data_IF_757120995721
#
_entry.id   IF_757120995721
#
_cell.length_a   1.000
_cell.length_b   1.000
_cell.length_c   1.000
_cell.angle_alpha   90.00
_cell.angle_beta   90.00
_cell.angle_gamma   90.00
#
_symmetry.space_group_name_H-M   'P 1'
#
loop_
_entity.id
_entity.type
_entity.pdbx_description
1 polymer ?
#
# COMPACT_ATOMS: atom_id res chain seq x y z
N UNK A 1 -9.67 27.95 -22.95
CA UNK A 1 -11.25 28.03 -23.48
C UNK A 1 -11.62 26.38 -22.92
N UNK A 2 -12.82 26.17 -21.73
CA UNK A 2 -12.93 25.03 -21.48
C UNK A 2 -13.66 24.02 -22.29
N UNK A 3 -14.29 24.45 -23.27
CA UNK A 3 -14.64 23.23 -24.10
C UNK A 3 -14.20 22.56 -25.02
N UNK A 4 -12.92 23.34 -25.47
CA UNK A 4 -11.73 22.70 -26.73
C UNK A 4 -10.87 21.67 -25.60
N UNK A 5 -10.61 22.27 -24.40
CA UNK A 5 -10.04 20.79 -23.64
C UNK A 5 -11.14 19.82 -23.13
N UNK A 6 -12.33 20.40 -23.00
CA UNK A 6 -13.02 18.92 -22.97
C UNK A 6 -13.44 18.05 -24.01
N UNK A 7 -13.28 18.73 -25.82
CA UNK A 7 -12.94 17.78 -26.52
C UNK A 7 -12.16 16.93 -26.84
N UNK A 8 -10.97 17.80 -26.28
CA UNK A 8 -9.50 17.21 -26.72
C UNK A 8 -9.94 16.31 -26.19
N UNK A 9 -9.60 16.09 -24.44
CA UNK A 9 -9.62 15.17 -23.91
C UNK A 9 -10.84 13.95 -23.79
N UNK A 10 -11.91 14.15 -24.19
CA UNK A 10 -12.87 13.02 -24.81
C UNK A 10 -12.00 11.86 -26.12
N UNK A 11 -11.65 13.17 -26.87
CA UNK A 11 -11.18 11.98 -28.02
C UNK A 11 -10.16 11.41 -27.97
N UNK A 12 -8.81 11.90 -27.19
CA UNK A 12 -7.47 11.45 -26.97
C UNK A 12 -7.31 10.83 -25.57
N UNK A 13 -8.15 11.26 -24.77
CA UNK A 13 -7.85 11.39 -23.14
C UNK A 13 -6.69 11.69 -22.64
N UNK A 14 -6.24 12.55 -23.29
CA UNK A 14 -5.63 13.39 -22.81
C UNK A 14 -5.62 14.83 -22.90
N UNK A 15 -5.22 15.93 -21.55
CA UNK A 15 -5.46 17.07 -21.35
C UNK A 15 -4.85 18.52 -22.12
N UNK A 16 -3.87 17.44 -22.78
CA UNK A 16 -2.85 18.42 -23.74
C UNK A 16 -3.18 18.62 -25.13
N UNK A 17 -3.04 20.08 -25.90
CA UNK A 17 -3.03 19.56 -27.42
C UNK A 17 -2.67 18.67 -27.95
N UNK A 18 -1.21 18.27 -27.84
CA UNK A 18 -0.01 17.14 -28.12
C UNK A 18 -0.08 15.68 -26.95
N UNK A 19 -0.30 15.23 -27.20
CA UNK A 19 0.33 13.95 -25.90
C UNK A 19 1.04 12.89 -26.68
N UNK A 20 1.95 12.29 -26.60
CA UNK A 20 2.29 11.14 -27.00
C UNK A 20 2.71 10.14 -25.81
N UNK A 21 2.27 8.53 -26.85
CA UNK A 21 2.35 7.94 -26.44
C UNK A 21 2.98 6.58 -26.44
N UNK A 22 4.13 6.25 -25.59
CA UNK A 22 4.94 5.48 -25.50
C UNK A 22 4.75 4.14 -25.16
N UNK A 23 4.36 3.09 -25.78
CA UNK A 23 4.35 1.97 -25.30
C UNK A 23 5.60 1.20 -24.76
N UNK A 24 5.22 -0.16 -24.50
CA UNK A 24 6.52 -1.17 -23.94
C UNK A 24 6.46 -1.74 -22.72
N UNK A 25 7.37 -3.37 -22.30
CA UNK A 25 7.26 -3.74 -21.46
C UNK A 25 6.98 -3.42 -20.17
N UNK A 26 8.15 -2.65 -20.03
CA UNK A 26 8.74 -2.68 -18.98
C UNK A 26 9.14 -0.50 -18.70
N UNK A 27 8.55 -1.01 -17.17
CA UNK A 27 8.47 0.78 -16.70
C UNK A 27 9.57 1.74 -16.89
N UNK A 28 10.45 1.06 -16.03
CA UNK A 28 11.50 1.69 -16.04
C UNK A 28 12.09 2.48 -17.51
N UNK A 29 12.19 1.65 -18.54
CA UNK A 29 12.30 1.55 -20.07
C UNK A 29 11.46 2.87 -20.43
N UNK A 30 10.13 2.65 -19.97
CA UNK A 30 9.25 4.03 -20.32
C UNK A 30 9.30 4.99 -19.69
N UNK A 31 9.89 5.29 -18.59
CA UNK A 31 9.94 6.29 -17.69
C UNK A 31 11.47 6.90 -18.48
N UNK A 32 12.60 6.03 -18.77
CA UNK A 32 13.64 6.94 -19.51
C UNK A 32 13.51 7.22 -20.67
N UNK A 33 12.79 6.49 -21.69
CA UNK A 33 12.69 6.98 -22.85
C UNK A 33 11.54 8.25 -22.77
N UNK A 34 10.30 8.11 -21.97
CA UNK A 34 9.90 9.49 -21.78
C UNK A 34 10.34 10.91 -21.66
N UNK A 35 11.61 10.50 -21.08
CA UNK A 35 12.47 11.87 -20.31
C UNK A 35 12.92 12.18 -21.39
N UNK A 36 13.46 11.14 -22.24
CA UNK A 36 14.40 11.28 -23.47
C UNK A 36 13.59 12.30 -24.48
N UNK A 37 12.06 11.79 -24.98
CA UNK A 37 11.34 12.32 -25.61
C UNK A 37 10.98 14.07 -24.68
N UNK A 38 10.49 14.26 -23.93
CA UNK A 38 10.68 15.36 -23.15
C UNK A 38 11.65 16.33 -23.15
N UNK A 39 12.74 15.94 -23.01
CA UNK A 39 14.03 16.55 -23.32
C UNK A 39 14.08 17.15 -24.64
N UNK A 40 13.99 16.23 -25.45
CA UNK A 40 13.81 16.86 -27.22
C UNK A 40 12.73 17.54 -27.07
N UNK A 41 11.14 17.31 -26.78
CA UNK A 41 10.70 18.15 -27.05
C UNK A 41 10.60 19.56 -27.25
N UNK A 42 10.88 19.76 -25.75
CA UNK A 42 11.39 21.10 -24.95
C UNK A 42 12.41 21.85 -25.78
N UNK A 43 13.35 21.23 -26.75
CA UNK A 43 14.17 22.31 -27.68
C UNK A 43 13.18 22.37 -28.80
N UNK A 44 11.73 22.12 -29.17
CA UNK A 44 11.18 22.96 -30.34
C UNK A 44 10.54 24.23 -29.92
N UNK A 45 10.79 24.64 -31.13
CA UNK A 45 10.28 26.15 -30.93
C UNK A 45 8.79 26.32 -31.21
N UNK A 46 8.27 26.61 -29.87
CA UNK A 46 6.64 27.05 -29.82
C UNK A 46 6.26 25.93 -28.85
N UNK A 47 7.00 24.82 -28.17
CA UNK A 47 6.62 24.22 -26.92
C UNK A 47 6.76 25.24 -26.05
N UNK A 48 5.55 24.81 -25.16
CA UNK A 48 5.17 26.20 -23.85
C UNK A 48 5.89 25.25 -22.94
N UNK A 49 5.31 24.07 -22.59
CA UNK A 49 6.06 22.85 -21.40
C UNK A 49 5.82 21.26 -22.51
N UNK A 50 6.79 20.53 -21.61
CA UNK A 50 6.88 19.37 -22.39
C UNK A 50 6.65 18.36 -20.56
N UNK A 51 6.13 17.63 -20.39
CA UNK A 51 6.23 16.68 -19.10
C UNK A 51 5.81 15.45 -19.43
N UNK A 52 6.85 14.27 -19.28
CA UNK A 52 6.62 13.10 -19.01
C UNK A 52 6.32 12.15 -17.78
N UNK A 53 5.45 11.72 -17.78
CA UNK A 53 4.46 10.83 -16.66
C UNK A 53 5.62 9.88 -15.85
N UNK A 54 5.76 9.71 -14.79
CA UNK A 54 6.90 9.51 -14.11
C UNK A 54 6.34 7.68 -13.36
N UNK A 55 6.46 7.04 -14.31
CA UNK A 55 6.03 5.54 -14.02
C UNK A 55 6.67 4.86 -12.76
N UNK A 56 7.92 5.21 -12.44
CA UNK A 56 8.44 4.92 -10.98
C UNK A 56 8.52 5.43 -10.12
N UNK A 57 7.60 6.26 -9.60
CA UNK A 57 7.85 7.20 -8.37
C UNK A 57 7.29 7.42 -6.77
N UNK A 58 7.13 6.19 -6.88
CA UNK A 58 6.01 5.91 -5.49
C UNK A 58 7.06 5.28 -4.61
N UNK A 59 7.57 5.04 -3.42
CA UNK A 59 7.52 4.59 -2.73
C UNK A 59 6.67 3.66 -1.75
N UNK A 60 7.05 2.06 -1.55
CA UNK A 60 6.90 0.83 -0.63
C UNK A 60 7.67 0.67 -0.05
N UNK A 61 6.94 0.02 1.45
CA UNK A 61 7.51 -0.50 2.31
C UNK A 61 7.00 -1.79 1.86
N UNK A 62 8.17 -2.94 1.77
CA UNK A 62 8.34 -4.40 1.63
C UNK A 62 8.50 -4.71 2.67
N UNK A 63 7.27 -5.43 3.43
CA UNK A 63 7.58 -6.39 4.73
C UNK A 63 7.75 -7.64 4.13
N UNK A 64 8.81 -8.48 4.03
CA UNK A 64 8.95 -9.67 3.35
C UNK A 64 9.33 -10.52 4.70
N UNK A 65 7.87 -11.75 5.11
CA UNK A 65 8.14 -12.11 6.41
C UNK A 65 8.56 -13.77 6.44
N UNK A 66 9.44 -13.67 7.26
CA UNK A 66 9.84 -14.86 7.30
C UNK A 66 9.31 -15.95 7.96
N UNK A 67 9.27 -16.85 7.26
CA UNK A 67 8.25 -18.54 8.01
C UNK A 67 9.27 -19.37 8.96
N UNK A 68 10.41 -19.00 8.48
CA UNK A 68 11.04 -19.65 9.36
C UNK A 68 11.14 -19.32 11.13
N UNK A 69 11.12 -17.87 10.69
CA UNK A 69 11.51 -17.10 11.98
C UNK A 69 9.85 -17.34 12.83
N UNK A 70 8.95 -17.10 11.92
CA UNK A 70 7.47 -16.86 12.69
C UNK A 70 7.28 -18.58 13.16
N UNK A 71 7.60 -18.92 12.42
CA UNK A 71 7.81 -21.01 13.10
C UNK A 71 8.10 -21.19 14.18
N UNK A 72 9.62 -20.56 14.62
CA UNK A 72 10.30 -20.67 16.60
C UNK A 72 9.35 -20.45 17.14
N UNK A 73 8.41 -19.56 16.96
CA UNK A 73 7.35 -18.73 17.71
C UNK A 73 6.18 -19.28 18.08
N UNK A 74 5.79 -20.46 16.94
CA UNK A 74 4.63 -20.78 16.30
C UNK A 74 3.27 -19.91 15.90
N UNK A 75 3.96 -19.28 15.24
CA UNK A 75 3.45 -18.17 14.05
C UNK A 75 3.04 -18.56 12.80
N UNK A 76 1.91 -18.59 12.32
CA UNK A 76 2.21 -18.85 10.77
C UNK A 76 2.01 -17.06 10.28
N UNK A 77 2.32 -17.53 8.95
CA UNK A 77 2.47 -15.93 7.98
C UNK A 77 1.37 -15.32 7.98
N UNK A 78 0.10 -15.92 8.16
CA UNK A 78 -1.22 -15.10 8.40
C UNK A 78 -1.02 -14.68 9.88
N UNK A 79 -1.10 -15.02 10.39
CA UNK A 79 -0.92 -14.26 11.98
C UNK A 79 0.60 -13.06 11.51
N UNK A 80 0.93 -13.00 11.49
CA UNK A 80 1.85 -11.75 11.04
C UNK A 80 1.71 -11.11 10.35
N UNK A 81 0.48 -11.61 9.00
CA UNK A 81 0.15 -10.18 8.03
C UNK A 81 -1.41 -9.62 8.99
N UNK A 82 -1.67 -10.30 10.36
CA UNK A 82 -3.07 -9.48 10.47
C UNK A 82 -2.57 -8.73 11.63
N UNK A 83 -1.45 -8.51 12.02
CA UNK A 83 -0.37 -7.78 12.62
C UNK A 83 -0.35 -6.74 12.41
N UNK A 84 0.28 -7.11 10.94
CA UNK A 84 1.14 -5.72 10.14
C UNK A 84 -0.24 -5.03 9.43
N UNK A 85 -1.57 -5.46 9.43
CA UNK A 85 -3.09 -5.01 8.59
C UNK A 85 -3.24 -4.06 9.81
N UNK A 86 -3.49 -4.33 11.37
CA UNK A 86 -4.10 -4.04 12.43
C UNK A 86 -3.05 -2.58 12.71
N UNK A 87 -2.06 -2.87 13.17
CA UNK A 87 -1.14 -2.19 13.68
C UNK A 87 -0.55 -1.14 12.86
N UNK A 88 -0.26 -1.35 11.39
CA UNK A 88 0.28 -0.18 10.38
C UNK A 88 -0.88 -0.12 9.40
N UNK A 89 -1.24 -1.00 8.80
CA UNK A 89 -2.22 -0.18 7.95
C UNK A 89 -4.06 0.35 8.34
N UNK A 90 -4.21 0.32 9.78
CA UNK A 90 -5.43 -0.14 10.51
C UNK A 90 -6.66 -0.44 10.11
N UNK A 91 -7.02 -1.20 11.18
CA UNK A 91 -8.44 -2.08 10.76
C UNK A 91 -9.74 -2.12 11.56
N UNK A 92 -10.88 -1.69 10.24
CA UNK A 92 -12.04 -1.17 11.26
C UNK A 92 -12.45 -2.07 11.75
N UNK A 93 -12.60 -2.61 13.39
CA UNK A 93 -12.87 -3.07 14.04
C UNK A 93 -14.51 -3.38 14.82
N UNK A 94 -15.54 -2.03 14.12
CA UNK A 94 -16.84 -2.10 14.67
C UNK A 94 -17.13 -0.65 13.46
N UNK A 95 -18.15 -0.65 13.66
CA UNK A 95 -18.91 0.89 13.34
C UNK A 95 -20.17 1.33 14.15
N UNK A 96 -19.90 2.89 14.57
CA UNK A 96 -21.36 3.35 14.95
C UNK A 96 -22.14 3.68 14.07
N UNK A 97 -23.47 4.15 14.47
CA UNK A 97 -24.24 4.29 13.80
C UNK A 97 -25.35 5.08 14.79
N UNK A 98 -25.38 6.77 13.92
CA UNK A 98 -25.68 8.05 14.65
C UNK A 98 -26.89 8.55 13.78
N UNK A 99 -27.84 7.61 14.26
CA UNK A 99 -29.15 8.25 13.02
C UNK A 99 -29.17 7.20 11.62
N UNK A 100 -28.84 7.66 10.65
CA UNK A 100 -28.97 7.23 9.20
C UNK A 100 -27.27 7.01 8.99
N UNK A 101 -26.58 7.51 9.59
CA UNK A 101 -24.99 7.57 9.12
C UNK A 101 -24.25 6.44 10.03
N UNK A 102 -23.13 5.92 9.44
CA UNK A 102 -22.44 5.00 9.48
C UNK A 102 -20.85 5.53 10.03
N UNK A 103 -20.23 5.54 10.71
CA UNK A 103 -19.44 5.57 10.88
C UNK A 103 -18.04 4.53 11.60
N UNK A 104 -16.94 4.00 10.89
CA UNK A 104 -16.22 2.84 10.83
C UNK A 104 -15.27 2.95 11.75
N UNK A 105 -14.90 2.56 13.47
CA UNK A 105 -13.87 2.87 14.47
C UNK A 105 -12.54 1.88 13.96
N UNK A 106 -11.48 2.77 13.29
CA UNK A 106 -10.32 2.06 12.98
C UNK A 106 -9.39 2.04 14.00
N UNK A 107 -8.70 0.98 14.36
CA UNK A 107 -7.93 1.18 15.65
C UNK A 107 -6.56 0.79 14.17
N UNK A 108 -5.41 1.35 15.01
CA UNK A 108 -4.00 1.32 14.11
C UNK A 108 -2.91 2.22 14.75
N UNK A 109 -1.87 2.20 15.13
CA UNK A 109 -0.76 2.16 15.67
C UNK A 109 -0.57 3.63 15.66
N UNK A 110 -0.19 4.91 16.60
CA UNK A 110 0.17 6.12 15.93
C UNK A 110 0.88 6.12 15.25
N UNK A 111 1.12 8.20 14.72
CA UNK A 111 2.21 7.88 13.81
C UNK A 111 3.38 8.14 13.83
N UNK A 112 3.30 8.05 15.45
CA UNK A 112 5.07 8.46 16.07
C UNK A 112 5.75 6.96 16.16
N UNK A 113 4.81 6.29 16.36
CA UNK A 113 5.14 4.36 16.34
C UNK A 113 5.37 3.66 14.88
N UNK A 114 5.25 4.32 13.84
CA UNK A 114 5.10 3.79 12.29
C UNK A 114 5.90 4.77 11.74
N UNK A 115 6.60 5.87 11.52
CA UNK A 115 6.81 6.81 10.74
C UNK A 115 8.18 6.35 10.22
N UNK A 116 9.12 5.23 10.35
CA UNK A 116 10.44 4.99 10.39
C UNK A 116 10.30 3.90 10.23
N UNK A 117 11.24 3.05 9.19
CA UNK A 117 11.12 1.42 9.20
C UNK A 117 11.56 0.97 10.20
N UNK A 118 12.85 1.37 11.27
CA UNK A 118 12.93 1.31 12.93
C UNK A 118 11.76 0.49 13.89
N UNK A 119 11.06 1.86 13.51
CA UNK A 119 9.99 1.75 14.88
C UNK A 119 8.66 0.83 14.28
N UNK A 120 8.72 0.60 12.87
CA UNK A 120 7.68 -0.38 12.41
C UNK A 120 8.50 -1.98 12.36
N UNK A 121 9.79 -2.20 12.82
CA UNK A 121 10.59 -3.25 12.95
C UNK A 121 10.15 -3.70 14.93
N UNK A 122 9.83 -2.22 15.44
CA UNK A 122 9.68 -2.56 16.79
C UNK A 122 8.03 -2.79 16.89
N UNK A 123 7.63 -3.07 16.27
CA UNK A 123 6.31 -2.98 16.47
C UNK A 123 5.97 -4.55 17.19
N UNK A 124 4.86 -4.93 18.43
CA UNK A 124 5.20 -5.95 18.49
C UNK A 124 4.06 -6.91 18.18
N UNK A 125 3.99 -8.42 18.32
CA UNK A 125 3.24 -9.60 17.58
C UNK A 125 3.26 -10.26 18.62
N UNK A 126 1.90 -10.62 19.22
CA UNK A 126 1.36 -11.31 20.01
C UNK A 126 2.31 -12.86 19.92
N UNK A 127 2.65 -13.70 20.57
CA UNK A 127 2.53 -14.84 20.60
C UNK A 127 1.81 -15.71 21.61
N UNK A 128 0.82 -16.41 20.67
CA UNK A 128 -0.42 -17.29 22.13
C UNK A 128 0.66 -18.11 22.79
N UNK A 129 1.28 -18.19 24.03
CA UNK A 129 1.64 -18.99 24.70
C UNK A 129 0.25 -20.23 24.61
N UNK A 130 0.60 -21.69 24.18
CA UNK A 130 -0.47 -22.33 24.48
C UNK A 130 -0.82 -22.31 25.71
N UNK A 131 -1.97 -21.73 26.34
CA UNK A 131 -2.67 -22.52 27.36
C UNK A 131 -2.85 -23.62 27.56
N UNK A 132 -2.65 -24.66 27.82
CA UNK A 132 -2.85 -25.55 28.13
C UNK A 132 -4.32 -25.83 28.60
N UNK A 133 -5.72 -25.61 27.40
CA UNK A 133 -6.97 -26.31 28.72
C UNK A 133 -7.07 -27.51 28.89
N UNK A 134 -7.00 -27.15 29.86
CA UNK A 134 -6.96 -28.59 30.15
C UNK A 134 -8.57 -28.77 30.67
N UNK A 135 -9.21 -29.77 29.73
CA UNK A 135 -10.30 -29.80 29.21
C UNK A 135 -10.75 -30.76 30.33
N UNK A 136 -11.37 -30.11 31.73
CA UNK A 136 -11.97 -30.89 32.69
C UNK A 136 -12.91 -31.49 32.35
N UNK A 137 -13.00 -32.19 31.12
CA UNK A 137 -14.25 -33.11 31.00
C UNK A 137 -14.16 -34.52 31.57
N UNK A 138 -14.63 -34.46 33.15
CA UNK A 138 -14.54 -35.42 33.69
C UNK A 138 -14.46 -35.17 35.52
N UNK A 139 -15.37 -34.11 35.53
CA UNK A 139 -15.50 -34.33 37.21
C UNK A 139 -17.19 -33.84 37.05
N UNK A 140 -17.89 -34.90 37.14
CA UNK A 140 -19.21 -34.71 37.23
C UNK A 140 -18.91 -34.82 39.06
N UNK A 141 -19.23 -33.82 39.29
CA UNK A 141 -20.06 -33.40 41.25
C UNK A 141 -19.25 -32.43 41.71
N UNK A 142 -18.82 -31.31 40.81
CA UNK A 142 -18.35 -30.42 41.79
C UNK A 142 -19.19 -28.83 42.05
N UNK A 143 -19.91 -28.45 42.80
CA UNK A 143 -20.74 -27.27 43.29
C UNK A 143 -20.63 -26.06 42.19
N UNK A 144 -21.89 -25.67 41.70
CA UNK A 144 -22.20 -24.78 40.74
C UNK A 144 -21.72 -23.29 41.72
N UNK A 145 -20.33 -22.87 41.47
CA UNK A 145 -19.45 -21.34 42.10
C UNK A 145 -18.87 -21.53 42.14
N UNK A 146 -17.70 -22.14 41.56
CA UNK A 146 -16.15 -21.95 41.04
C UNK A 146 -16.06 -21.78 39.54
N UNK A 147 -16.12 -20.07 39.55
CA UNK A 147 -15.57 -19.45 38.13
C UNK A 147 -13.89 -19.94 38.38
N UNK A 148 -13.38 -20.95 37.81
CA UNK A 148 -12.00 -20.81 37.52
C UNK A 148 -11.61 -19.61 36.85
N UNK A 149 -10.46 -18.84 37.43
CA UNK A 149 -10.07 -17.96 37.08
C UNK A 149 -9.23 -18.59 35.90
N UNK A 150 -9.74 -18.24 34.71
CA UNK A 150 -9.14 -18.76 33.47
C UNK A 150 -7.61 -17.41 33.98
N UNK A 151 -6.59 -18.64 34.23
CA UNK A 151 -5.01 -17.90 33.97
C UNK A 151 -4.95 -17.15 32.99
N UNK A 152 -4.88 -16.17 32.45
CA UNK A 152 -4.91 -15.12 31.07
C UNK A 152 -3.04 -15.63 30.95
N UNK A 153 -3.24 -16.59 30.28
CA UNK A 153 -1.81 -17.33 30.12
C UNK A 153 -1.04 -15.90 29.50
N UNK A 154 0.09 -15.54 30.22
CA UNK A 154 1.52 -14.79 29.84
C UNK A 154 1.31 -14.42 28.08
N UNK A 155 0.80 -13.06 27.61
CA UNK A 155 1.14 -12.92 25.85
C UNK A 155 2.88 -12.73 26.00
N UNK A 156 3.24 -13.47 25.48
CA UNK A 156 4.49 -13.20 25.22
C UNK A 156 4.41 -12.48 23.78
N UNK A 157 5.94 -11.22 23.84
CA UNK A 157 5.24 -10.45 22.32
C UNK A 157 6.54 -10.49 21.74
N UNK A 158 6.92 -10.43 20.33
CA UNK A 158 8.02 -10.64 19.56
C UNK A 158 8.21 -9.42 18.60
N UNK A 159 9.45 -8.07 18.50
CA UNK A 159 9.48 -7.74 18.03
C UNK A 159 9.22 -8.19 16.22
N UNK A 160 8.37 -7.67 15.36
CA UNK A 160 8.13 -7.56 13.96
C UNK A 160 9.76 -7.98 13.31
N UNK A 161 10.74 -7.04 13.37
CA UNK A 161 12.36 -7.10 12.93
C UNK A 161 12.48 -8.12 13.51
N UNK A 162 12.06 -9.33 14.19
CA UNK A 162 12.50 -10.41 14.64
C UNK A 162 12.25 -11.70 13.53
N UNK A 163 10.87 -11.44 12.81
CA UNK A 163 10.18 -12.20 11.69
C UNK A 163 9.96 -11.28 10.06
N UNK A 164 10.73 -10.61 10.75
CA UNK A 164 10.46 -9.92 8.78
C UNK A 164 11.34 -9.04 8.73
N UNK A 165 11.83 -8.70 7.37
CA UNK A 165 12.89 -7.78 6.78
C UNK A 165 11.64 -6.87 6.52
N UNK A 166 11.93 -5.39 6.35
CA UNK A 166 11.48 -4.08 6.10
C UNK A 166 12.44 -3.10 5.43
N UNK A 167 11.58 -3.29 4.39
CA UNK A 167 12.82 -2.34 2.77
C UNK A 167 11.84 -1.28 2.06
N UNK A 168 12.01 -0.66 1.84
CA UNK A 168 11.67 0.85 0.97
C UNK A 168 12.29 0.33 -0.33
N UNK A 169 11.36 0.69 -0.96
CA UNK A 169 11.64 -0.38 -2.49
C UNK A 169 11.09 1.31 -3.38
N UNK A 170 11.47 1.19 -4.40
CA UNK A 170 10.50 2.15 -5.53
C UNK A 170 9.78 1.66 -6.30
N UNK A 171 8.81 1.51 -6.45
CA UNK A 171 7.85 1.52 -7.47
C UNK A 171 6.86 2.22 -8.43
N UNK A 172 6.37 1.91 -9.02
CA UNK A 172 4.75 2.83 -9.53
C UNK A 172 4.07 2.86 -8.96
N UNK A 173 3.28 4.18 -8.86
CA UNK A 173 2.47 4.51 -8.34
C UNK A 173 1.04 4.30 -9.46
N UNK A 174 1.29 4.26 -10.28
CA UNK A 174 0.35 4.08 -11.69
C UNK A 174 0.49 3.25 -12.47
N UNK A 175 0.08 2.25 -12.96
CA UNK A 175 0.37 1.83 -14.12
C UNK A 175 -0.56 1.60 -15.13
N UNK A 176 -0.30 2.42 -16.10
CA UNK A 176 -1.43 2.63 -17.30
C UNK A 176 -1.06 1.62 -18.11
N UNK A 177 -2.01 1.00 -19.39
CA UNK A 177 -1.91 -0.21 -19.65
C UNK A 177 -3.69 0.80 -21.17
N UNK A 178 -2.38 -0.10 -22.08
CA UNK A 178 -3.94 0.75 -23.34
C UNK A 178 -3.45 -0.73 -24.14
N UNK A 179 -4.14 -1.52 -24.88
CA UNK A 179 -4.42 -2.20 -26.30
C UNK A 179 -3.18 -4.00 -25.47
N UNK A 180 -3.30 -3.67 -24.01
CA UNK A 180 -2.80 -4.69 -23.00
C UNK A 180 -0.98 -5.10 -23.11
N UNK A 181 -0.72 -3.46 -23.17
CA UNK A 181 0.32 -3.07 -23.40
C UNK A 181 0.55 -2.00 -22.26
N UNK A 182 1.67 -1.89 -21.27
CA UNK A 182 2.03 -0.63 -20.43
C UNK A 182 2.34 0.32 -21.28
N UNK A 183 2.05 1.61 -20.86
CA UNK A 183 1.75 2.66 -21.26
C UNK A 183 2.67 3.65 -20.45
N UNK A 184 3.34 4.73 -21.16
CA UNK A 184 3.33 5.95 -20.48
C UNK A 184 3.32 7.39 -21.71
N UNK A 185 2.77 8.31 -21.04
CA UNK A 185 2.20 9.76 -21.99
C UNK A 185 3.55 11.11 -21.34
N UNK A 186 3.95 11.37 -23.05
CA UNK A 186 4.53 12.72 -22.83
C UNK A 186 2.81 13.95 -23.04
N UNK A 187 3.20 14.57 -21.75
CA UNK A 187 1.95 15.78 -22.10
C UNK A 187 3.12 17.18 -22.96
N UNK A 188 2.66 17.72 -23.87
CA UNK A 188 3.25 18.47 -24.50
C UNK A 188 2.13 19.68 -24.75
N UNK A 189 2.25 20.71 -24.25
CA UNK A 189 1.70 21.96 -24.49
C UNK A 189 2.28 23.19 -24.96
N UNK A 190 1.31 24.07 -26.49
CA UNK A 190 1.72 24.32 -27.77
C UNK A 190 1.29 25.83 -27.12
N UNK A 191 2.47 26.92 -27.90
CA UNK A 191 2.15 28.61 -27.84
C UNK A 191 2.26 28.71 -28.89
N UNK A 192 1.70 30.19 -29.36
CA UNK A 192 2.04 30.53 -30.86
C UNK A 192 2.55 30.03 -31.90
N UNK A 193 1.65 28.89 -32.16
CA UNK A 193 2.03 27.67 -33.06
C UNK A 193 0.64 27.20 -33.53
N UNK A 194 0.09 27.20 -34.63
CA UNK A 194 -0.77 26.05 -34.66
C UNK A 194 -0.61 24.61 -34.70
N UNK A 195 -1.51 23.64 -34.58
CA UNK A 195 -1.13 22.33 -34.31
C UNK A 195 -1.96 21.26 -36.08
N UNK A 196 -2.24 22.39 -36.52
CA UNK A 196 -2.70 21.63 -37.85
C UNK A 196 -1.89 21.55 -38.89
#
# INVERSE_FOLDING_TARGET
>A
MPIKARNDMLATGIRTPIGIKVFGPDLATLERVGKEIERAVQQVPGTRSAFAERAVSGYYLDIDINRAAAARYGLNVGDVQAVIATAIGGMVVTQTIEGLERYGVRVRYPIELRDTPEKLAAVLVPVATASTVVNAAGAAGMPMGAVAAASVGGVTQVPLGQLATINAVAGPMVVRTEGAQATAWVYVDVVGRDIG
#
